data_IF_632661668961
#
_entry.id   IF_632661668961
#
_cell.length_a   1.000
_cell.length_b   1.000
_cell.length_c   1.000
_cell.angle_alpha   90.00
_cell.angle_beta   90.00
_cell.angle_gamma   90.00
#
_symmetry.space_group_name_H-M   'P 1'
#
loop_
_entity.id
_entity.type
_entity.pdbx_description
1 polymer ?
#
# COMPACT_ATOMS: atom_id res chain seq x y z
N UNK A 1 -18.83 16.38 38.52
CA UNK A 1 -18.17 17.28 38.05
C UNK A 1 -17.21 16.52 37.19
N UNK A 2 -17.72 15.91 36.01
CA UNK A 2 -17.05 14.67 35.41
C UNK A 2 -16.24 15.99 34.54
N UNK A 3 -14.67 15.34 34.32
CA UNK A 3 -13.68 16.58 33.44
C UNK A 3 -14.14 16.17 31.53
N UNK A 4 -14.03 17.16 31.07
CA UNK A 4 -13.82 17.42 29.94
C UNK A 4 -12.44 17.41 29.34
N UNK A 5 -12.02 16.22 29.08
CA UNK A 5 -11.13 15.87 28.43
C UNK A 5 -10.86 16.45 26.81
N UNK A 6 -10.25 17.55 27.20
CA UNK A 6 -10.50 18.11 25.61
C UNK A 6 -9.10 17.27 24.92
N UNK A 7 -9.91 16.38 23.74
CA UNK A 7 -9.13 15.74 22.16
C UNK A 7 -8.11 17.49 22.29
N UNK A 8 -6.79 17.44 22.18
CA UNK A 8 -6.23 18.20 22.30
C UNK A 8 -5.68 17.66 20.35
N UNK A 9 -6.09 18.38 19.12
CA UNK A 9 -6.03 18.08 17.76
C UNK A 9 -4.20 18.73 18.45
N UNK A 10 -3.37 18.09 17.98
CA UNK A 10 -2.50 18.58 17.55
C UNK A 10 -1.82 18.23 16.29
N UNK A 11 -1.63 20.15 15.82
CA UNK A 11 -1.44 20.26 14.57
C UNK A 11 0.04 20.17 14.23
N UNK A 12 0.28 19.23 12.96
CA UNK A 12 1.72 19.22 12.58
C UNK A 12 2.21 20.44 12.41
N UNK A 13 3.19 21.12 13.16
CA UNK A 13 4.43 22.03 12.31
C UNK A 13 4.49 22.09 11.08
N UNK A 14 4.65 23.38 10.85
CA UNK A 14 5.17 23.36 8.71
C UNK A 14 6.56 22.22 8.46
N UNK A 15 7.36 22.19 9.41
CA UNK A 15 8.33 21.72 9.16
C UNK A 15 8.11 20.03 9.52
N UNK A 16 7.20 19.53 10.56
CA UNK A 16 6.65 18.00 10.23
C UNK A 16 5.71 18.50 8.93
N UNK A 17 4.85 18.89 8.58
CA UNK A 17 4.06 18.81 7.13
C UNK A 17 5.14 18.59 5.81
N UNK A 18 6.26 19.68 5.89
CA UNK A 18 6.76 19.55 4.64
C UNK A 18 7.64 18.10 4.92
N UNK A 19 7.72 17.17 6.33
CA UNK A 19 8.94 16.17 6.47
C UNK A 19 8.14 15.28 5.75
N UNK A 20 6.68 15.18 6.18
CA UNK A 20 5.35 13.79 5.63
C UNK A 20 5.32 13.99 4.59
N UNK A 21 5.27 15.68 3.62
CA UNK A 21 5.37 15.66 2.11
C UNK A 21 5.91 14.97 1.07
N UNK A 22 7.58 15.01 1.97
CA UNK A 22 8.63 14.31 1.19
C UNK A 22 8.79 12.56 1.42
N UNK A 23 8.36 11.84 2.91
CA UNK A 23 8.18 10.45 2.17
C UNK A 23 7.03 10.25 1.85
N UNK A 24 5.60 11.03 1.53
CA UNK A 24 4.79 10.71 0.87
C UNK A 24 5.32 10.25 -0.80
N UNK A 25 5.75 11.38 -1.32
CA UNK A 25 6.53 11.53 -2.83
C UNK A 25 7.22 10.20 -2.53
N UNK A 26 8.36 10.25 -1.73
CA UNK A 26 8.93 9.33 -1.86
C UNK A 26 8.81 7.47 -1.95
N UNK A 27 7.82 7.35 -0.73
CA UNK A 27 7.25 6.10 -0.71
C UNK A 27 6.19 5.73 -2.36
N UNK A 28 5.61 7.03 -2.53
CA UNK A 28 4.99 6.78 -3.78
C UNK A 28 6.01 6.63 -5.03
N UNK A 29 6.88 6.60 -5.11
CA UNK A 29 7.30 6.75 -5.92
C UNK A 29 8.38 4.97 -5.79
N UNK A 30 8.81 4.51 -4.56
CA UNK A 30 8.85 3.71 -4.33
C UNK A 30 8.32 2.77 -4.72
N UNK A 31 6.73 2.63 -4.21
CA UNK A 31 6.18 1.22 -4.37
C UNK A 31 6.00 0.89 -5.98
N UNK A 32 6.14 2.38 -6.79
CA UNK A 32 5.61 2.35 -8.51
C UNK A 32 6.95 1.70 -8.79
N UNK A 33 8.67 1.91 -8.62
CA UNK A 33 9.57 0.83 -8.50
C UNK A 33 9.54 -0.64 -8.65
N UNK A 34 9.34 -0.46 -7.18
CA UNK A 34 9.58 -2.31 -6.79
C UNK A 34 8.25 -2.78 -7.66
N UNK A 35 7.16 -2.71 -7.98
CA UNK A 35 6.24 -3.15 -8.54
C UNK A 35 6.26 -3.56 -10.06
N UNK A 36 7.37 -2.29 -10.52
CA UNK A 36 7.26 -2.43 -11.97
C UNK A 36 8.46 -4.03 -12.15
N UNK A 37 9.75 -3.28 -11.10
CA UNK A 37 10.50 -4.69 -11.42
C UNK A 37 9.88 -6.57 -10.97
N UNK A 38 9.36 -6.05 -9.93
CA UNK A 38 8.43 -7.19 -9.96
C UNK A 38 7.79 -8.01 -11.16
N UNK A 39 7.16 -6.94 -11.76
CA UNK A 39 6.44 -7.31 -12.95
C UNK A 39 7.15 -7.61 -14.16
N UNK A 40 8.56 -6.71 -14.56
CA UNK A 40 9.74 -7.28 -15.06
C UNK A 40 10.04 -8.55 -15.26
N UNK A 41 10.49 -9.05 -13.74
CA UNK A 41 10.77 -10.73 -13.43
C UNK A 41 10.16 -11.06 -13.60
N UNK A 42 9.14 -11.08 -13.36
CA UNK A 42 7.99 -12.17 -14.15
C UNK A 42 7.45 -12.28 -15.81
N UNK A 43 7.55 -10.96 -16.37
CA UNK A 43 7.79 -10.96 -17.22
C UNK A 43 8.79 -11.90 -18.37
N UNK A 44 9.94 -11.86 -17.36
CA UNK A 44 11.27 -12.56 -18.49
C UNK A 44 11.43 -13.97 -18.61
N UNK A 45 10.15 -14.60 -18.21
CA UNK A 45 10.04 -16.02 -18.04
C UNK A 45 11.14 -17.22 -17.14
N UNK A 46 12.26 -15.93 -17.01
CA UNK A 46 13.07 -16.48 -15.83
C UNK A 46 12.05 -16.86 -14.38
N UNK A 47 12.71 -17.95 -13.77
CA UNK A 47 12.18 -18.54 -12.66
C UNK A 47 11.89 -17.78 -11.79
N UNK A 48 11.25 -17.48 -10.82
CA UNK A 48 10.64 -16.26 -9.89
C UNK A 48 11.46 -16.81 -8.64
N UNK A 49 12.31 -15.68 -7.91
CA UNK A 49 13.67 -16.12 -6.87
C UNK A 49 12.41 -15.27 -5.93
N UNK A 50 12.48 -16.57 -5.22
CA UNK A 50 11.45 -16.60 -3.47
C UNK A 50 11.84 -15.52 -2.63
N UNK A 51 13.51 -15.15 -2.82
CA UNK A 51 14.15 -14.31 -1.95
C UNK A 51 13.74 -13.22 -2.12
N UNK A 52 14.19 -12.61 -3.72
CA UNK A 52 13.80 -11.61 -4.26
C UNK A 52 12.81 -11.02 -4.06
N UNK A 53 11.51 -12.00 -4.23
CA UNK A 53 10.27 -11.12 -4.13
C UNK A 53 9.81 -11.29 -2.38
N UNK A 54 10.14 -11.88 -1.56
CA UNK A 54 10.19 -11.61 -0.28
C UNK A 54 10.56 -9.93 0.01
N UNK A 55 11.91 -9.96 -0.42
CA UNK A 55 12.51 -8.32 -0.15
C UNK A 55 11.33 -7.66 -0.24
N UNK A 56 11.18 -7.54 -1.69
CA UNK A 56 10.79 -6.21 -2.66
C UNK A 56 9.00 -6.25 -1.83
N UNK A 57 8.58 -7.09 -1.55
CA UNK A 57 6.93 -7.28 -0.79
C UNK A 57 6.81 -6.22 0.52
N UNK A 58 8.18 -6.92 1.34
CA UNK A 58 8.62 -6.13 2.56
C UNK A 58 8.68 -4.73 2.65
N UNK A 59 9.42 -4.33 1.10
CA UNK A 59 9.67 -3.18 1.38
C UNK A 59 8.49 -2.14 0.25
N UNK A 60 7.61 -3.10 -0.39
CA UNK A 60 6.08 -2.32 -0.86
C UNK A 60 5.25 -2.24 0.58
N UNK A 61 5.09 -3.23 1.58
CA UNK A 61 4.51 -3.59 2.49
C UNK A 61 4.85 -1.87 3.47
N UNK A 62 5.89 -1.73 3.75
CA UNK A 62 6.77 -0.99 4.88
C UNK A 62 6.46 0.62 4.33
N UNK A 63 6.45 0.63 3.13
CA UNK A 63 6.27 2.34 2.45
C UNK A 63 4.77 2.51 1.95
N UNK A 64 3.76 1.36 2.05
CA UNK A 64 2.40 1.45 2.07
C UNK A 64 1.87 1.71 3.35
N UNK A 65 1.81 1.03 4.35
CA UNK A 65 2.09 1.43 5.80
C UNK A 65 2.21 3.13 6.09
N UNK A 66 3.39 3.27 5.65
CA UNK A 66 3.66 4.77 5.88
C UNK A 66 2.97 5.80 5.48
N UNK A 67 2.64 5.17 3.91
CA UNK A 67 1.75 6.11 2.90
C UNK A 67 0.21 6.26 3.77
N UNK A 68 -0.12 5.37 4.22
CA UNK A 68 -1.83 5.29 5.09
C UNK A 68 -1.39 6.03 6.23
N UNK A 69 -0.28 5.99 7.15
CA UNK A 69 -0.28 6.94 8.49
C UNK A 69 -0.17 8.41 7.82
N UNK A 70 0.57 8.42 6.85
CA UNK A 70 0.75 9.92 6.38
C UNK A 70 -0.52 10.78 6.00
N UNK A 71 -0.78 10.02 4.97
CA UNK A 71 -2.35 10.37 3.88
C UNK A 71 -3.49 10.24 4.19
N UNK A 72 -3.62 9.36 5.60
CA UNK A 72 -4.68 9.58 6.45
C UNK A 72 -6.12 9.11 5.44
N UNK A 73 -6.16 8.87 4.39
CA UNK A 73 -7.29 8.62 3.60
C UNK A 73 -8.39 7.56 4.24
N UNK A 74 -9.74 8.23 3.85
CA UNK A 74 -10.67 7.15 4.70
C UNK A 74 -10.97 5.94 3.82
N UNK A 75 -10.84 5.18 4.65
CA UNK A 75 -11.12 3.47 4.44
C UNK A 75 -12.39 2.68 4.82
N UNK A 76 -13.18 2.12 4.44
CA UNK A 76 -13.74 1.08 5.06
C UNK A 76 -12.77 -0.05 5.35
N UNK A 77 -12.51 -0.56 6.50
CA UNK A 77 -12.21 -1.43 6.89
C UNK A 77 -12.27 -2.85 6.79
N UNK A 78 -12.19 -3.38 5.69
CA UNK A 78 -12.92 -4.47 4.97
C UNK A 78 -12.78 -6.07 6.26
N UNK A 79 -13.94 -5.67 6.73
CA UNK A 79 -13.71 -7.27 7.45
C UNK A 79 -13.23 -8.36 7.02
N UNK A 80 -12.47 -9.22 7.93
CA UNK A 80 -11.54 -9.73 7.61
C UNK A 80 -12.25 -11.70 7.31
N UNK A 81 -13.00 -11.48 5.94
CA UNK A 81 -13.55 -13.07 5.57
C UNK A 81 -12.86 -13.57 4.25
N UNK A 82 -11.98 -12.44 3.73
CA UNK A 82 -11.20 -14.06 2.95
C UNK A 82 -9.69 -14.47 3.16
N UNK A 83 -9.88 -14.55 4.22
CA UNK A 83 -7.96 -14.86 4.84
C UNK A 83 -7.94 -16.21 4.31
N UNK A 84 -8.89 -17.12 3.99
CA UNK A 84 -8.92 -18.41 3.61
C UNK A 84 -8.08 -18.47 1.94
N UNK A 85 -9.46 -18.51 1.54
CA UNK A 85 -9.46 -18.04 0.05
C UNK A 85 -8.12 -17.68 -0.52
N UNK A 86 -7.32 -16.62 0.06
CA UNK A 86 -6.46 -16.23 -0.63
C UNK A 86 -4.69 -17.30 0.03
N UNK A 87 -4.74 -17.68 0.86
CA UNK A 87 -3.45 -18.22 1.32
C UNK A 87 -3.65 -19.19 -0.13
N UNK A 88 -4.44 -19.92 -0.54
CA UNK A 88 -4.16 -21.21 -1.81
C UNK A 88 -3.72 -20.42 -2.59
N UNK A 89 -3.72 -19.38 -3.15
CA UNK A 89 -3.53 -18.58 -4.49
C UNK A 89 -2.15 -18.59 -4.84
N UNK A 90 -1.88 -19.41 -5.99
CA UNK A 90 -0.56 -19.10 -6.71
C UNK A 90 0.44 -17.75 -6.60
N UNK A 91 1.63 -17.98 -5.96
CA UNK A 91 2.07 -16.88 -5.98
C UNK A 91 2.73 -15.86 -7.09
N UNK A 92 2.58 -16.36 -8.19
CA UNK A 92 2.10 -15.56 -9.69
C UNK A 92 0.96 -14.79 -9.33
N UNK A 93 -0.59 -15.60 -8.88
CA UNK A 93 -2.02 -14.90 -8.84
C UNK A 93 -1.86 -13.59 -8.03
N UNK A 94 -1.07 -14.26 -6.95
CA UNK A 94 -1.22 -13.14 -6.12
C UNK A 94 -0.10 -11.86 -6.36
N UNK A 95 1.05 -11.88 -6.69
CA UNK A 95 1.55 -11.16 -7.52
C UNK A 95 1.34 -10.22 -8.66
N UNK A 96 0.54 -10.77 -9.14
CA UNK A 96 -0.28 -10.00 -10.15
C UNK A 96 -1.86 -9.20 -10.33
N UNK A 97 -1.69 -10.37 -8.78
CA UNK A 97 -3.19 -8.68 -8.40
C UNK A 97 -2.42 -7.92 -6.98
N UNK A 98 -1.44 -7.79 -6.50
CA UNK A 98 -0.42 -7.04 -6.24
C UNK A 98 -0.28 -5.69 -6.99
N UNK A 99 0.61 -6.27 -8.31
CA UNK A 99 0.60 -5.14 -8.92
C UNK A 99 -0.52 -4.56 -9.75
N UNK A 100 -1.46 -4.56 -9.64
CA UNK A 100 -2.82 -4.74 -10.50
C UNK A 100 -3.26 -3.76 -9.03
N UNK A 101 -3.16 -3.84 -7.70
CA UNK A 101 -3.74 -2.87 -6.69
C UNK A 101 -3.02 -1.83 -6.80
N UNK A 102 -1.97 -1.92 -6.89
CA UNK A 102 -0.62 -0.69 -7.01
C UNK A 102 -0.68 0.13 -7.61
N UNK A 103 -1.11 -0.15 -9.27
CA UNK A 103 -1.73 0.85 -10.58
C UNK A 103 -2.65 1.37 -10.25
N UNK A 104 -3.96 0.66 -9.58
CA UNK A 104 -5.23 1.27 -9.73
C UNK A 104 -4.24 2.53 -8.58
N UNK A 105 -4.15 2.48 -7.33
CA UNK A 105 -3.79 2.90 -6.53
C UNK A 105 -2.85 4.75 -7.07
N UNK A 106 -1.58 4.28 -7.85
CA UNK A 106 -1.11 5.34 -8.33
C UNK A 106 -1.93 5.92 -9.61
N UNK A 107 -2.63 5.47 -10.29
CA UNK A 107 -3.76 5.95 -10.97
C UNK A 107 -5.22 6.76 -10.37
N UNK A 108 -4.95 6.78 -9.10
CA UNK A 108 -6.21 7.22 -8.62
C UNK A 108 -6.21 8.84 -8.81
N UNK A 109 -7.35 9.31 -8.80
CA UNK A 109 -7.26 10.39 -9.06
C UNK A 109 -6.98 11.89 -8.56
N UNK A 110 -7.43 11.39 -7.29
CA UNK A 110 -6.76 11.82 -5.96
C UNK A 110 -5.56 12.24 -5.67
N UNK A 111 -4.26 11.74 -6.65
CA UNK A 111 -3.11 12.31 -6.73
C UNK A 111 -2.98 12.86 -7.65
N UNK A 112 -3.73 13.36 -9.11
CA UNK A 112 -3.87 14.00 -9.94
C UNK A 112 -4.10 16.09 -9.28
N UNK A 113 -3.57 16.77 -10.29
CA UNK A 113 -3.69 17.97 -10.29
C UNK A 113 -5.27 18.79 -10.27
N UNK A 114 -6.30 18.18 -9.41
CA UNK A 114 -8.27 18.41 -9.24
C UNK A 114 -7.87 19.66 -8.55
N UNK A 115 -8.69 21.03 -9.19
CA UNK A 115 -9.34 21.32 -8.04
C UNK A 115 -10.09 21.14 -7.19
N UNK A 116 -11.29 19.85 -7.37
CA UNK A 116 -11.99 19.62 -6.50
C UNK A 116 -11.28 18.03 -5.61
N UNK A 117 -11.31 18.23 -4.51
CA UNK A 117 -11.31 16.80 -3.71
C UNK A 117 -12.83 16.24 -3.90
N UNK A 118 -12.28 14.76 -4.37
CA UNK A 118 -13.44 13.84 -4.81
C UNK A 118 -13.19 12.57 -3.67
N UNK A 119 -14.01 12.56 -2.90
CA UNK A 119 -14.12 12.33 -1.33
C UNK A 119 -14.40 10.49 -2.32
N UNK A 120 -15.05 10.26 -2.91
CA UNK A 120 -14.67 8.81 -3.85
C UNK A 120 -13.61 8.20 -4.16
N UNK A 121 -13.02 9.21 -4.34
CA UNK A 121 -11.42 8.70 -5.07
C UNK A 121 -10.23 8.51 -3.71
N UNK A 122 -10.69 9.53 -2.99
CA UNK A 122 -9.96 9.06 -1.56
C UNK A 122 -10.60 8.09 -0.76
N UNK A 123 -11.99 7.70 -0.98
CA UNK A 123 -12.12 6.36 -0.57
C UNK A 123 -11.38 5.18 -1.03
N UNK A 124 -11.15 5.01 -2.40
CA UNK A 124 -10.97 4.14 -3.04
C UNK A 124 -9.63 4.25 -3.02
N UNK A 125 -8.45 4.97 -2.67
CA UNK A 125 -7.42 5.02 -2.65
C UNK A 125 -6.95 4.30 -0.96
N UNK A 126 -7.64 5.25 -0.37
CA UNK A 126 -7.55 4.35 0.83
C UNK A 126 -8.02 2.56 1.23
N UNK A 127 -9.01 2.31 0.61
CA UNK A 127 -9.05 1.05 0.54
C UNK A 127 -8.15 0.06 -0.30
N UNK A 128 -7.48 0.83 -1.60
CA UNK A 128 -6.42 0.27 -2.09
C UNK A 128 -5.76 -0.24 -1.29
N UNK A 129 -4.52 1.17 -0.45
CA UNK A 129 -3.89 0.87 0.11
C UNK A 129 -3.48 -0.19 1.10
N UNK A 130 -4.70 0.09 1.86
CA UNK A 130 -5.14 -0.97 2.72
C UNK A 130 -5.07 -2.45 2.22
N UNK A 131 -5.65 -2.90 0.94
CA UNK A 131 -5.74 -4.29 0.65
C UNK A 131 -4.01 -4.46 -0.30
N UNK A 132 -3.30 -3.35 -0.35
CA UNK A 132 -1.65 -3.58 -0.88
C UNK A 132 -1.26 -3.67 0.00
N UNK A 133 -0.90 -3.13 1.59
CA UNK A 133 -0.06 -3.83 2.69
C UNK A 133 -1.00 -5.21 3.15
N UNK A 134 -2.29 -6.00 3.49
CA UNK A 134 -2.48 -6.97 3.17
C UNK A 134 -1.70 -7.68 2.27
N UNK A 135 -1.67 -7.51 1.05
CA UNK A 135 -1.77 -8.81 0.18
C UNK A 135 0.10 -8.57 -0.39
N UNK A 136 0.71 -7.79 0.29
CA UNK A 136 2.20 -7.23 0.26
C UNK A 136 2.56 -8.32 1.59
N UNK A 137 2.07 -8.18 2.76
CA UNK A 137 2.42 -9.09 3.77
C UNK A 137 2.48 -10.76 3.56
N UNK A 138 1.21 -11.30 2.89
CA UNK A 138 1.16 -12.48 2.60
C UNK A 138 1.81 -12.89 1.31
N UNK A 139 2.17 -12.00 0.53
CA UNK A 139 3.31 -12.52 -0.69
C UNK A 139 4.57 -12.57 0.06
N UNK A 140 4.61 -12.31 0.98
CA UNK A 140 6.06 -12.34 1.95
C UNK A 140 6.25 -13.22 2.63
N UNK A 141 4.81 -13.50 2.76
CA UNK A 141 4.24 -15.18 4.47
C UNK A 141 4.85 -16.61 3.12
N UNK A 142 4.02 -16.13 1.57
CA UNK A 142 4.30 -17.24 0.93
C UNK A 142 5.61 -17.64 0.49
N UNK A 143 6.29 -16.66 -0.06
CA UNK A 143 7.62 -17.03 -0.01
C UNK A 143 8.86 -17.55 0.71
N UNK A 144 8.13 -16.68 2.08
CA UNK A 144 9.14 -17.31 3.36
C UNK A 144 8.82 -18.92 3.32
N UNK A 145 7.48 -19.31 3.22
CA UNK A 145 7.73 -20.79 3.24
C UNK A 145 7.90 -21.90 2.15
N UNK A 146 8.37 -21.09 0.99
CA UNK A 146 9.00 -21.92 -0.13
C UNK A 146 10.56 -21.78 -0.49
N UNK A 147 11.09 -21.39 0.85
CA UNK A 147 12.95 -21.42 1.24
C UNK A 147 12.79 -22.82 1.88
#
# INVERSE_FOLDING_TARGET
>A
MAAQRFRKEWKKTPEQQQLAWRQIREDYKHIQIVSNELAEQRGSGEALNAQRVEKSAGEIYKHAVRLRANLMLPSEEAVAKDKKVQNDLQLSTLLSALNGLIKRFVQNPIFAETEVLDAQAALRAGNDLGRIIRMSEQVKKKCHNLR
#
